data_IF_738659776759
#
_entry.id   IF_738659776759
#
_cell.length_a   1.000
_cell.length_b   1.000
_cell.length_c   1.000
_cell.angle_alpha   90.00
_cell.angle_beta   90.00
_cell.angle_gamma   90.00
#
_symmetry.space_group_name_H-M   'P 1'
#
loop_
_entity.id
_entity.type
_entity.pdbx_description
1 polymer ?
#
# COMPACT_ATOMS: atom_id res chain seq x y z
N UNK A 1 -6.41 71.48 87.85
CA UNK A 1 -5.61 70.87 86.17
C UNK A 1 -6.49 69.76 86.08
N UNK A 2 -7.32 69.73 84.71
CA UNK A 2 -7.41 68.43 84.14
C UNK A 2 -6.14 67.15 83.07
N UNK A 3 -6.72 65.93 83.88
CA UNK A 3 -6.49 64.74 82.58
C UNK A 3 -5.14 64.75 81.97
N UNK A 4 -4.57 63.33 82.10
CA UNK A 4 -4.62 62.85 80.94
C UNK A 4 -3.94 61.27 81.45
N UNK A 5 -4.78 60.19 81.70
CA UNK A 5 -4.82 59.32 82.17
C UNK A 5 -4.94 58.22 80.35
N UNK A 6 -4.18 57.74 80.39
CA UNK A 6 -3.79 56.60 79.27
C UNK A 6 -4.86 55.89 78.98
N UNK A 7 -6.04 55.80 78.43
CA UNK A 7 -6.81 54.90 77.82
C UNK A 7 -6.47 53.97 76.51
N UNK A 8 -5.74 52.98 77.31
CA UNK A 8 -5.26 52.13 75.84
C UNK A 8 -6.47 51.76 75.54
N UNK A 9 -7.36 51.56 74.75
CA UNK A 9 -8.12 50.58 74.10
C UNK A 9 -7.83 49.65 73.83
N UNK A 10 -7.77 48.66 74.36
CA UNK A 10 -7.40 47.35 73.86
C UNK A 10 -9.15 46.98 74.00
N UNK A 11 -9.76 47.13 72.46
CA UNK A 11 -10.55 46.11 71.85
C UNK A 11 -9.60 44.78 71.80
N UNK A 12 -10.22 44.07 73.24
CA UNK A 12 -9.89 42.87 72.60
C UNK A 12 -11.19 42.22 72.07
N UNK A 13 -10.07 41.37 70.62
CA UNK A 13 -11.14 40.69 69.87
C UNK A 13 -11.38 39.52 70.65
N UNK A 14 -12.52 39.24 70.48
CA UNK A 14 -12.96 38.20 71.49
C UNK A 14 -12.39 36.74 70.54
N UNK A 15 -11.84 35.99 71.67
CA UNK A 15 -11.24 35.00 70.84
C UNK A 15 -12.43 33.49 70.17
N UNK A 16 -14.03 34.23 70.47
CA UNK A 16 -14.66 33.44 69.96
C UNK A 16 -15.29 34.06 68.64
N UNK A 17 -14.66 35.31 68.45
CA UNK A 17 -14.82 35.63 67.04
C UNK A 17 -13.73 35.29 66.01
N UNK A 18 -12.50 35.29 66.37
CA UNK A 18 -11.33 34.45 65.60
C UNK A 18 -11.76 33.09 64.90
N UNK A 19 -12.62 32.29 66.34
CA UNK A 19 -12.50 30.76 65.84
C UNK A 19 -13.87 30.55 64.99
N UNK A 20 -14.66 31.48 64.98
CA UNK A 20 -15.46 31.58 63.68
C UNK A 20 -15.03 31.38 62.65
N UNK A 21 -14.37 33.00 62.44
CA UNK A 21 -13.76 33.32 61.13
C UNK A 21 -12.59 32.17 60.97
N UNK A 22 -12.05 31.49 61.49
CA UNK A 22 -11.50 29.87 61.30
C UNK A 22 -12.44 28.54 60.18
N UNK A 23 -13.18 28.70 61.04
CA UNK A 23 -14.20 27.40 60.79
C UNK A 23 -14.75 27.87 59.07
N UNK A 24 -15.02 29.51 58.74
CA UNK A 24 -15.63 29.89 57.81
C UNK A 24 -14.58 29.74 56.66
N UNK A 25 -13.44 30.29 57.08
CA UNK A 25 -12.14 29.90 56.26
C UNK A 25 -12.29 28.32 55.62
N UNK A 26 -11.96 27.50 56.41
CA UNK A 26 -11.55 25.97 56.45
C UNK A 26 -13.30 25.38 55.74
N UNK A 27 -14.04 26.02 55.89
CA UNK A 27 -15.74 25.51 54.72
C UNK A 27 -15.23 26.25 54.15
N UNK A 28 -14.83 27.81 53.07
CA UNK A 28 -14.61 28.03 52.26
C UNK A 28 -13.29 27.35 51.27
N UNK A 29 -12.29 26.80 52.27
CA UNK A 29 -10.84 25.90 51.72
C UNK A 29 -11.50 24.48 50.83
N UNK A 30 -12.34 23.78 51.76
CA UNK A 30 -13.23 22.81 51.74
C UNK A 30 -13.87 22.85 50.42
N UNK A 31 -15.04 23.81 50.33
CA UNK A 31 -15.57 24.24 49.27
C UNK A 31 -15.20 24.64 47.74
N UNK A 32 -13.77 25.17 47.67
CA UNK A 32 -12.64 25.27 46.72
C UNK A 32 -12.04 23.96 46.63
N UNK A 33 -11.82 23.49 47.42
CA UNK A 33 -10.95 22.07 46.95
C UNK A 33 -12.33 21.09 46.51
N UNK A 34 -13.14 21.31 46.88
CA UNK A 34 -14.34 20.20 46.13
C UNK A 34 -14.93 20.77 44.55
N UNK A 35 -15.15 22.23 44.57
CA UNK A 35 -15.03 22.32 43.16
C UNK A 35 -13.80 22.08 42.24
N UNK A 36 -12.82 22.74 42.67
CA UNK A 36 -11.56 21.95 42.33
C UNK A 36 -11.25 20.95 41.55
N UNK A 37 -11.69 19.55 42.52
CA UNK A 37 -11.90 18.04 42.60
C UNK A 37 -13.00 17.92 41.21
N UNK A 38 -13.81 18.23 41.27
CA UNK A 38 -15.05 18.44 40.28
C UNK A 38 -14.64 18.50 38.99
N UNK A 39 -14.26 19.67 38.91
CA UNK A 39 -13.92 20.47 37.84
C UNK A 39 -12.82 19.31 36.73
N UNK A 40 -11.94 19.13 37.83
CA UNK A 40 -10.68 18.32 37.53
C UNK A 40 -11.43 16.37 36.84
N UNK A 41 -12.47 15.79 37.71
CA UNK A 41 -13.16 15.07 37.21
C UNK A 41 -14.05 15.19 36.10
N UNK A 42 -14.24 16.73 35.82
CA UNK A 42 -15.21 16.79 34.33
C UNK A 42 -14.43 16.63 33.59
N UNK A 43 -12.93 16.98 33.61
CA UNK A 43 -11.76 17.57 32.38
C UNK A 43 -11.31 15.99 32.18
N UNK A 44 -11.40 14.98 32.96
CA UNK A 44 -10.93 13.55 32.57
C UNK A 44 -12.02 12.78 31.87
N UNK A 45 -13.43 13.07 32.48
CA UNK A 45 -14.68 12.35 31.83
C UNK A 45 -14.24 12.37 30.46
N UNK A 46 -14.11 14.23 30.18
CA UNK A 46 -14.43 14.71 28.61
C UNK A 46 -13.33 13.92 27.98
N UNK A 47 -11.77 14.07 28.71
CA UNK A 47 -10.75 13.62 27.84
C UNK A 47 -10.88 12.17 27.68
N UNK A 48 -11.79 11.07 28.72
CA UNK A 48 -11.99 9.83 28.61
C UNK A 48 -12.90 9.46 26.63
N UNK A 49 -14.14 10.87 27.07
CA UNK A 49 -14.97 10.59 26.20
C UNK A 49 -14.56 11.05 24.42
N UNK A 50 -13.59 12.11 24.70
CA UNK A 50 -12.74 12.23 23.30
C UNK A 50 -11.94 11.05 22.62
N UNK A 51 -11.13 9.88 23.58
CA UNK A 51 -10.37 9.40 23.59
C UNK A 51 -11.28 8.10 22.61
N UNK A 52 -12.02 7.87 23.86
CA UNK A 52 -13.29 6.49 22.52
C UNK A 52 -13.73 7.18 21.86
N UNK A 53 -13.79 8.33 21.55
CA UNK A 53 -14.58 8.56 20.10
C UNK A 53 -13.01 8.40 18.61
N UNK A 54 -12.27 8.52 19.49
CA UNK A 54 -11.15 8.63 18.43
C UNK A 54 -10.92 7.24 18.35
N UNK A 55 -10.75 6.39 19.31
CA UNK A 55 -10.54 4.80 18.85
C UNK A 55 -11.48 4.36 18.32
N UNK A 56 -12.80 4.35 18.25
CA UNK A 56 -14.05 4.02 17.30
C UNK A 56 -13.94 4.73 16.01
N UNK A 57 -13.54 6.21 15.87
CA UNK A 57 -13.17 6.58 14.58
C UNK A 57 -11.76 5.89 13.63
N UNK A 58 -10.50 5.60 14.69
CA UNK A 58 -9.71 4.69 14.39
C UNK A 58 -9.52 3.12 13.79
N UNK A 59 -10.89 2.89 14.65
CA UNK A 59 -11.25 1.25 14.10
C UNK A 59 -11.97 1.16 12.80
N UNK A 60 -12.91 2.57 12.96
CA UNK A 60 -13.66 2.44 11.09
C UNK A 60 -13.01 2.88 10.28
N UNK A 61 -11.88 3.38 10.27
CA UNK A 61 -10.87 3.68 9.46
C UNK A 61 -10.38 2.88 8.99
N UNK A 62 -9.93 1.71 10.22
CA UNK A 62 -8.95 0.37 9.49
C UNK A 62 -10.06 -0.96 8.85
N UNK A 63 -11.08 -0.65 9.13
CA UNK A 63 -12.19 -1.68 8.43
C UNK A 63 -12.50 -0.72 7.15
N UNK A 64 -12.16 0.41 6.83
CA UNK A 64 -12.57 0.57 5.45
C UNK A 64 -11.18 0.64 4.50
N UNK A 65 -10.11 0.70 5.15
CA UNK A 65 -9.14 0.66 4.75
C UNK A 65 -8.80 -1.44 4.26
N UNK A 66 -9.11 -2.23 5.35
CA UNK A 66 -9.18 -3.42 4.89
C UNK A 66 -10.22 -3.74 4.07
N UNK A 67 -11.44 -3.12 3.47
CA UNK A 67 -12.36 -3.22 2.48
C UNK A 67 -11.88 -3.13 1.10
N UNK A 68 -11.21 -1.98 1.62
CA UNK A 68 -10.17 -1.40 0.33
C UNK A 68 -9.49 -2.11 -0.50
N UNK A 69 -8.52 -2.56 0.20
CA UNK A 69 -7.72 -3.70 0.30
C UNK A 69 -8.02 -5.11 -0.21
N UNK A 70 -8.84 -5.34 0.00
CA UNK A 70 -9.84 -6.58 -0.51
C UNK A 70 -10.32 -6.43 -1.80
N UNK A 71 -11.12 -5.11 -1.98
CA UNK A 71 -11.48 -4.72 -3.31
C UNK A 71 -10.52 -4.87 -4.12
N UNK A 72 -9.53 -4.19 -4.32
CA UNK A 72 -8.16 -3.79 -4.88
C UNK A 72 -7.42 -5.65 -5.19
N UNK A 73 -7.64 -6.51 -4.37
CA UNK A 73 -7.27 -7.33 -4.37
C UNK A 73 -8.08 -8.44 -5.34
N UNK A 74 -9.16 -8.16 -5.21
CA UNK A 74 -10.14 -8.79 -6.22
C UNK A 74 -10.17 -8.18 -7.64
N UNK A 75 -9.94 -6.89 -7.86
CA UNK A 75 -9.66 -6.25 -9.05
C UNK A 75 -8.19 -6.37 -9.96
N UNK A 76 -7.46 -6.60 -9.09
CA UNK A 76 -5.93 -7.39 -9.75
C UNK A 76 -6.42 -8.75 -10.21
N UNK A 77 -6.67 -9.63 -9.51
CA UNK A 77 -7.23 -10.55 -9.99
C UNK A 77 -8.20 -11.30 -11.33
N UNK A 78 -8.85 -9.80 -11.08
CA UNK A 78 -9.78 -10.04 -12.40
C UNK A 78 -8.74 -9.42 -13.75
N UNK A 79 -8.11 -8.59 -13.20
CA UNK A 79 -7.11 -7.90 -14.62
C UNK A 79 -5.98 -9.15 -14.87
N UNK A 80 -5.92 -9.71 -13.98
CA UNK A 80 -4.76 -10.39 -14.34
C UNK A 80 -5.47 -11.78 -15.09
N UNK A 81 -6.78 -12.34 -14.57
CA UNK A 81 -7.42 -13.30 -15.33
C UNK A 81 -8.02 -12.56 -16.96
N UNK A 82 -8.42 -10.99 -17.10
CA UNK A 82 -8.21 -10.54 -18.01
C UNK A 82 -7.22 -10.95 -19.53
N UNK A 83 -6.02 -10.47 -18.78
CA UNK A 83 -4.98 -10.54 -19.41
C UNK A 83 -4.32 -11.86 -19.89
N UNK A 84 -4.88 -12.90 -19.06
CA UNK A 84 -4.73 -14.50 -19.43
C UNK A 84 -5.51 -14.75 -20.88
N UNK A 85 -6.62 -14.03 -20.34
CA UNK A 85 -7.81 -14.64 -21.46
C UNK A 85 -7.81 -13.78 -23.03
N UNK A 86 -7.47 -12.20 -22.83
CA UNK A 86 -6.17 -12.20 -23.89
C UNK A 86 -5.23 -12.20 -24.54
N UNK A 87 -4.54 -13.33 -23.60
CA UNK A 87 -3.04 -13.70 -24.70
C UNK A 87 -3.59 -14.87 -24.61
N UNK A 88 -4.48 -15.70 -24.24
CA UNK A 88 -5.12 -17.01 -25.37
C UNK A 88 -6.31 -16.71 -26.54
N UNK A 89 -6.77 -15.17 -26.64
CA UNK A 89 -7.24 -15.07 -27.33
C UNK A 89 -6.44 -14.51 -28.97
N UNK A 90 -4.81 -14.15 -28.26
CA UNK A 90 -3.74 -13.92 -29.38
C UNK A 90 -3.47 -15.11 -29.95
N UNK A 91 -3.26 -15.59 -29.03
CA UNK A 91 -2.43 -17.32 -29.43
C UNK A 91 -3.60 -18.04 -30.54
N UNK A 92 -4.54 -18.10 -29.86
CA UNK A 92 -5.74 -18.25 -30.94
C UNK A 92 -5.70 -17.94 -32.24
N UNK A 93 -5.66 -16.43 -32.41
CA UNK A 93 -5.71 -15.99 -33.52
C UNK A 93 -4.56 -15.62 -34.28
N UNK A 94 -2.97 -15.89 -33.62
CA UNK A 94 -2.01 -16.34 -34.54
C UNK A 94 -1.78 -17.65 -35.06
N UNK A 95 -2.42 -18.77 -34.37
CA UNK A 95 -2.65 -19.89 -34.94
C UNK A 95 -3.40 -20.05 -36.13
N UNK A 96 -4.76 -19.52 -36.03
CA UNK A 96 -5.31 -19.09 -37.35
C UNK A 96 -4.69 -18.45 -38.44
N UNK A 97 -4.19 -17.64 -38.21
CA UNK A 97 -3.54 -16.76 -39.35
C UNK A 97 -2.34 -17.51 -39.84
N UNK A 98 -1.50 -18.57 -38.61
CA UNK A 98 -0.43 -19.80 -39.51
C UNK A 98 -1.04 -20.74 -40.17
N UNK A 99 -2.42 -21.43 -40.03
CA UNK A 99 -3.48 -22.27 -41.00
C UNK A 99 -3.93 -21.40 -41.99
N UNK A 100 -4.17 -20.16 -41.66
CA UNK A 100 -4.27 -19.67 -43.13
C UNK A 100 -3.00 -19.34 -43.78
N UNK A 101 -2.33 -18.88 -43.80
CA UNK A 101 -0.94 -18.71 -44.36
C UNK A 101 -0.38 -19.72 -45.10
N UNK A 102 -0.40 -21.13 -44.29
CA UNK A 102 -0.29 -22.33 -44.70
C UNK A 102 -0.90 -23.14 -46.06
N UNK A 103 -1.96 -22.95 -46.12
CA UNK A 103 -3.59 -22.68 -46.55
C UNK A 103 -2.81 -22.02 -48.11
N UNK A 104 -2.51 -21.08 -48.32
CA UNK A 104 -2.23 -20.13 -49.46
C UNK A 104 -0.23 -20.32 -49.92
N UNK A 105 0.11 -21.54 -49.26
CA UNK A 105 1.75 -21.90 -49.52
C UNK A 105 1.60 -22.53 -51.03
N UNK A 106 1.69 -22.48 -51.99
CA UNK A 106 2.06 -23.10 -53.91
C UNK A 106 2.27 -24.92 -53.37
N UNK A 107 1.44 -25.58 -53.42
CA UNK A 107 1.32 -27.21 -53.01
C UNK A 107 2.59 -27.65 -54.30
N UNK A 108 2.86 -26.61 -55.11
CA UNK A 108 3.95 -27.12 -55.77
C UNK A 108 5.32 -26.87 -55.72
N UNK A 109 5.56 -25.78 -54.63
CA UNK A 109 6.77 -25.16 -53.99
C UNK A 109 7.69 -26.72 -53.49
N UNK A 110 8.55 -27.15 -54.11
CA UNK A 110 8.75 -28.32 -54.20
C UNK A 110 10.33 -27.64 -53.12
N UNK A 111 10.59 -27.62 -51.80
CA UNK A 111 11.52 -27.31 -50.73
C UNK A 111 13.15 -27.39 -51.28
N UNK A 112 12.90 -29.03 -51.92
CA UNK A 112 14.02 -29.50 -52.83
C UNK A 112 14.94 -29.10 -53.97
N UNK A 113 14.02 -28.32 -54.38
CA UNK A 113 14.08 -27.56 -55.80
C UNK A 113 14.90 -26.26 -55.44
N UNK A 114 13.95 -25.56 -54.42
CA UNK A 114 15.16 -24.77 -54.02
C UNK A 114 16.50 -24.76 -53.46
N UNK A 115 16.34 -26.15 -52.46
CA UNK A 115 17.85 -26.38 -51.96
C UNK A 115 18.81 -26.53 -53.31
N UNK A 116 18.05 -27.30 -53.79
CA UNK A 116 19.11 -27.98 -54.99
C UNK A 116 19.73 -26.53 -55.68
N UNK A 117 18.86 -25.77 -56.02
CA UNK A 117 19.55 -24.23 -56.64
C UNK A 117 20.75 -23.61 -56.53
N UNK A 118 20.95 -24.05 -54.84
CA UNK A 118 21.92 -23.53 -54.17
C UNK A 118 23.39 -24.19 -53.86
N UNK A 119 23.08 -25.72 -54.10
CA UNK A 119 24.47 -26.51 -54.16
C UNK A 119 24.98 -26.36 -55.54
N UNK A 120 26.04 -26.10 -55.67
CA UNK A 120 26.84 -26.39 -57.37
C UNK A 120 27.86 -27.17 -57.00
N UNK A 121 27.91 -28.42 -58.16
CA UNK A 121 29.14 -29.49 -58.03
C UNK A 121 30.37 -28.99 -58.97
N UNK A 122 31.11 -29.79 -58.05
CA UNK A 122 32.80 -29.10 -58.34
C UNK A 122 33.92 -30.57 -58.16
N UNK A 123 34.67 -30.67 -59.23
CA UNK A 123 35.79 -31.30 -58.77
C UNK A 123 36.89 -31.22 -58.77
N UNK A 124 37.45 -31.96 -57.50
CA UNK A 124 39.15 -31.77 -56.82
C UNK A 124 39.98 -31.79 -57.76
N UNK A 125 40.81 -31.39 -58.59
CA UNK A 125 41.26 -31.40 -59.19
C UNK A 125 43.12 -32.51 -59.03
N UNK A 126 42.73 -32.18 -57.56
CA UNK A 126 44.30 -33.05 -56.70
C UNK A 126 43.78 -35.00 -56.43
N UNK A 127 42.45 -34.90 -56.33
CA UNK A 127 41.80 -36.27 -56.13
C UNK A 127 40.84 -36.74 -57.31
N UNK A 128 40.73 -36.05 -58.03
CA UNK A 128 39.29 -35.95 -59.13
C UNK A 128 37.95 -36.43 -58.45
N UNK A 129 37.71 -36.10 -57.50
CA UNK A 129 36.87 -36.52 -56.49
C UNK A 129 35.33 -35.45 -57.11
N UNK A 130 34.30 -35.65 -57.13
CA UNK A 130 33.27 -34.82 -57.13
C UNK A 130 32.73 -34.20 -55.79
N UNK A 131 32.28 -33.18 -55.63
CA UNK A 131 32.16 -32.53 -54.30
C UNK A 131 31.17 -31.61 -54.99
N UNK A 132 29.62 -31.33 -53.52
CA UNK A 132 28.86 -29.86 -53.79
C UNK A 132 29.49 -28.84 -52.69
N UNK A 133 29.25 -28.22 -53.24
CA UNK A 133 29.29 -26.45 -52.84
C UNK A 133 28.10 -25.62 -52.69
N UNK A 134 27.94 -25.30 -51.33
CA UNK A 134 26.08 -23.86 -51.18
C UNK A 134 27.01 -22.85 -51.37
N UNK A 135 26.96 -22.01 -52.48
CA UNK A 135 27.30 -20.87 -52.54
C UNK A 135 26.53 -19.86 -51.51
N UNK A 136 25.38 -20.27 -50.93
CA UNK A 136 24.96 -19.41 -49.71
C UNK A 136 25.96 -19.43 -48.42
N UNK A 137 25.70 -20.54 -47.97
CA UNK A 137 26.37 -20.84 -46.79
C UNK A 137 27.76 -20.65 -46.75
N UNK A 138 28.68 -21.52 -47.67
CA UNK A 138 30.10 -21.99 -47.98
C UNK A 138 30.05 -23.21 -47.82
N UNK A 139 29.10 -23.83 -47.32
CA UNK A 139 29.28 -25.42 -46.83
C UNK A 139 29.78 -26.34 -48.15
N UNK A 140 30.76 -27.32 -47.62
CA UNK A 140 30.79 -28.17 -49.14
C UNK A 140 30.97 -29.47 -47.95
N UNK A 141 30.23 -30.39 -49.09
CA UNK A 141 29.72 -32.25 -48.78
C UNK A 141 30.10 -33.04 -49.93
N UNK A 142 30.11 -33.75 -49.61
CA UNK A 142 31.08 -34.89 -49.86
C UNK A 142 30.10 -35.90 -50.52
N UNK A 143 29.92 -36.49 -51.57
CA UNK A 143 29.17 -37.68 -51.81
C UNK A 143 30.30 -39.09 -51.28
N UNK A 144 29.24 -40.00 -50.67
CA UNK A 144 30.04 -41.36 -50.12
C UNK A 144 29.82 -42.25 -51.22
#
# INVERSE_FOLDING_TARGET
>A
QKEFNLVMGREGVSVADTTMVEKEVEKARQEGQRMADEAARKVEEQAAKKIQELEDRFEARMKMLEKREMRLASLEMENESAKLMALHAQGSAENAKRELESVWEDPNKDPTKEEAKKWVSHIDPSTGVAYWYNKETGETKWED
#
